data_IF_742685236932
#
_entry.id   IF_742685236932
#
_cell.length_a   1.000
_cell.length_b   1.000
_cell.length_c   1.000
_cell.angle_alpha   90.00
_cell.angle_beta   90.00
_cell.angle_gamma   90.00
#
_symmetry.space_group_name_H-M   'P 1'
#
loop_
_entity.id
_entity.type
_entity.pdbx_description
1 polymer ?
#
# COMPACT_ATOMS: atom_id res chain seq x y z
N UNK A 1 19.75 16.04 -19.90
CA UNK A 1 19.84 16.01 -19.03
C UNK A 1 21.23 14.62 -18.39
N UNK A 2 22.62 14.66 -18.67
CA UNK A 2 23.55 13.46 -18.21
C UNK A 2 23.68 13.44 -17.03
N UNK A 3 22.99 12.64 -16.05
CA UNK A 3 23.00 12.43 -14.79
C UNK A 3 24.07 12.15 -14.79
N UNK A 4 24.70 13.01 -14.32
CA UNK A 4 26.49 12.54 -13.10
C UNK A 4 26.62 11.58 -12.23
N UNK A 5 25.02 11.28 -11.76
CA UNK A 5 25.46 9.91 -10.55
C UNK A 5 25.07 8.85 -11.00
N UNK A 6 25.21 8.25 -12.29
CA UNK A 6 25.25 7.26 -13.51
C UNK A 6 26.38 6.82 -13.54
N UNK A 7 27.32 7.52 -13.47
CA UNK A 7 28.91 7.34 -13.81
C UNK A 7 29.69 6.56 -12.50
N UNK A 8 29.78 6.62 -11.56
CA UNK A 8 30.16 5.85 -10.22
C UNK A 8 29.28 4.54 -9.89
N UNK A 9 29.98 3.56 -9.20
CA UNK A 9 29.15 2.05 -8.72
C UNK A 9 28.28 3.27 -7.39
N UNK A 10 29.07 3.92 -6.88
CA UNK A 10 27.68 3.96 -6.04
C UNK A 10 26.83 5.06 -6.67
N UNK A 11 26.70 6.04 -7.53
CA UNK A 11 25.05 6.55 -7.56
C UNK A 11 24.86 5.59 -8.36
N UNK A 12 25.11 4.77 -9.24
CA UNK A 12 24.38 3.60 -9.46
C UNK A 12 22.88 2.96 -8.22
N UNK A 13 24.07 2.73 -7.21
CA UNK A 13 23.24 1.92 -6.62
C UNK A 13 22.29 3.16 -5.70
N UNK A 14 22.17 4.10 -5.55
CA UNK A 14 21.73 5.41 -5.09
C UNK A 14 19.92 5.48 -5.78
N UNK A 15 20.82 5.45 -7.53
CA UNK A 15 19.14 5.35 -8.59
C UNK A 15 18.84 4.43 -8.52
N UNK A 16 19.60 3.08 -7.70
CA UNK A 16 18.98 1.71 -7.98
C UNK A 16 17.39 2.28 -6.25
N UNK A 17 17.98 2.40 -5.31
CA UNK A 17 17.36 2.14 -4.02
C UNK A 17 16.36 3.71 -4.80
N UNK A 18 16.73 4.41 -4.85
CA UNK A 18 15.46 5.67 -5.02
C UNK A 18 14.04 4.83 -5.79
N UNK A 19 14.48 4.00 -6.77
CA UNK A 19 13.65 3.88 -7.64
C UNK A 19 12.91 2.82 -6.99
N UNK A 20 13.65 1.49 -6.19
CA UNK A 20 13.13 1.11 -5.49
C UNK A 20 12.02 0.87 -4.58
N UNK A 21 12.45 2.19 -3.67
CA UNK A 21 11.58 3.02 -2.72
C UNK A 21 10.44 3.83 -3.26
N UNK A 22 10.60 4.40 -4.38
CA UNK A 22 9.66 4.99 -5.08
C UNK A 22 8.61 3.69 -5.55
N UNK A 23 8.82 3.17 -5.80
CA UNK A 23 8.14 1.35 -6.37
C UNK A 23 7.49 0.86 -5.42
N UNK A 24 7.82 1.26 -4.12
CA UNK A 24 7.62 0.12 -2.84
C UNK A 24 6.73 1.38 -2.40
N UNK A 25 7.15 2.73 -2.12
CA UNK A 25 5.63 4.29 -1.70
C UNK A 25 4.56 3.78 -2.45
N UNK A 26 4.60 4.07 -4.11
CA UNK A 26 3.53 3.98 -5.00
C UNK A 26 2.83 2.46 -4.40
N UNK A 27 3.55 1.15 -4.17
CA UNK A 27 2.50 0.58 -3.97
C UNK A 27 1.69 0.45 -2.65
N UNK A 28 2.28 0.86 -1.67
CA UNK A 28 1.79 0.82 -0.37
C UNK A 28 0.56 2.00 -0.69
N UNK A 29 0.76 2.67 -1.13
CA UNK A 29 -0.01 3.72 -1.64
C UNK A 29 -1.38 3.42 -2.00
N UNK A 30 -0.82 2.83 -3.37
CA UNK A 30 -2.01 2.22 -4.19
C UNK A 30 -2.90 0.53 -3.30
N UNK A 31 -2.08 -0.23 -2.66
CA UNK A 31 -2.48 -0.97 -2.00
C UNK A 31 -3.63 -0.52 -0.63
N UNK A 32 -3.28 0.75 0.06
CA UNK A 32 -4.15 1.42 0.95
C UNK A 32 -5.88 2.08 -0.01
N UNK A 33 -5.29 2.31 -1.18
CA UNK A 33 -6.50 3.25 -2.12
C UNK A 33 -7.52 1.71 -1.86
N UNK A 34 -7.02 0.58 -2.43
CA UNK A 34 -7.76 -0.60 -3.13
C UNK A 34 -8.34 -1.24 -1.79
N UNK A 35 -7.91 -1.10 -0.45
CA UNK A 35 -8.21 -1.53 0.42
C UNK A 35 -9.23 -0.47 1.16
N UNK A 36 -9.62 0.71 1.09
CA UNK A 36 -10.34 1.65 0.92
C UNK A 36 -11.59 1.41 0.15
N UNK A 37 -11.38 1.63 -1.19
CA UNK A 37 -12.42 0.72 -1.51
C UNK A 37 -13.20 -0.26 -1.67
N UNK A 38 -12.51 -1.23 -0.98
CA UNK A 38 -13.06 -2.73 -0.96
C UNK A 38 -13.86 -2.43 0.71
N UNK A 39 -13.19 -1.76 1.43
CA UNK A 39 -14.06 -1.27 2.65
C UNK A 39 -15.70 -0.31 2.80
N UNK A 40 -15.60 0.50 1.49
CA UNK A 40 -16.58 1.08 1.35
C UNK A 40 -17.35 0.37 0.66
N UNK A 41 -16.78 0.04 -0.60
CA UNK A 41 -17.96 -1.47 -1.02
C UNK A 41 -18.69 -2.19 0.00
N UNK A 42 -18.12 -2.90 1.00
CA UNK A 42 -18.38 -4.07 1.68
C UNK A 42 -19.60 -3.00 2.72
N UNK A 43 -18.99 -2.31 3.37
CA UNK A 43 -20.02 -1.31 4.54
C UNK A 43 -20.37 -0.46 4.48
N UNK A 44 -20.26 0.38 3.78
CA UNK A 44 -20.45 2.11 3.34
C UNK A 44 -19.49 2.90 4.09
N UNK A 45 -19.85 4.54 4.11
CA UNK A 45 -18.76 5.42 4.85
C UNK A 45 -19.00 4.99 6.01
N UNK A 46 -18.29 4.52 6.86
CA UNK A 46 -17.51 3.78 8.08
C UNK A 46 -16.76 4.96 8.63
N UNK A 47 -16.66 5.79 9.68
CA UNK A 47 -16.02 6.52 10.72
C UNK A 47 -14.53 6.52 10.57
N UNK A 48 -14.23 5.24 10.34
CA UNK A 48 -12.54 5.20 11.03
C UNK A 48 -11.83 4.33 8.93
N UNK A 49 -12.98 4.37 8.32
CA UNK A 49 -12.20 4.27 7.35
C UNK A 49 -10.91 3.78 6.78
N UNK A 50 -10.37 4.82 6.25
CA UNK A 50 -8.75 5.58 6.42
C UNK A 50 -8.02 4.43 7.15
N UNK A 51 -8.25 4.76 8.22
CA UNK A 51 -7.47 4.23 9.78
C UNK A 51 -7.16 2.74 9.34
N UNK A 52 -8.43 2.11 9.12
CA UNK A 52 -8.96 0.39 9.16
C UNK A 52 -8.37 0.21 7.54
N UNK A 53 -8.34 0.77 6.64
CA UNK A 53 -7.77 0.76 5.43
C UNK A 53 -6.38 0.69 5.46
N UNK A 54 -5.61 1.85 6.19
CA UNK A 54 -4.41 1.47 6.47
C UNK A 54 -3.48 0.37 6.86
N UNK A 55 -4.28 -0.03 8.45
CA UNK A 55 -4.01 -0.87 9.18
C UNK A 55 -3.98 -2.30 8.32
N UNK A 56 -5.05 -2.52 7.68
CA UNK A 56 -5.46 -3.63 7.15
C UNK A 56 -4.46 -3.74 5.68
N UNK A 57 -4.05 -2.80 5.04
CA UNK A 57 -3.11 -2.37 4.35
C UNK A 57 -1.63 -2.97 4.09
N UNK A 58 -0.99 -2.57 5.43
CA UNK A 58 -0.02 -2.90 6.49
C UNK A 58 -0.21 -4.18 6.81
N UNK A 59 -1.05 -5.03 6.98
CA UNK A 59 -1.11 -6.46 7.64
C UNK A 59 -1.08 -6.85 5.88
N UNK A 60 -1.69 -6.92 5.03
CA UNK A 60 -1.56 -7.44 3.68
C UNK A 60 -0.66 -7.22 2.94
N UNK A 61 0.64 -7.65 2.96
CA UNK A 61 1.67 -7.38 2.52
C UNK A 61 1.54 -8.44 1.45
N UNK A 62 0.73 -9.73 1.48
CA UNK A 62 0.66 -10.41 -0.45
C UNK A 62 -0.24 -10.09 -1.19
N UNK A 63 -1.21 -8.58 -0.82
CA UNK A 63 -2.33 -8.16 -1.55
C UNK A 63 -3.55 -9.47 -1.59
N UNK A 64 -4.01 -9.54 -0.79
CA UNK A 64 -4.68 -10.73 -0.64
C UNK A 64 -6.44 -9.76 -0.34
N UNK A 65 -6.19 -8.52 -0.78
CA UNK A 65 -7.72 -7.49 -0.28
C UNK A 65 -8.50 -8.09 -0.35
N UNK A 66 -8.84 -8.93 -0.79
CA UNK A 66 -10.24 -9.54 -1.34
C UNK A 66 -10.34 -10.88 -0.52
N UNK A 67 -9.57 -11.48 0.13
CA UNK A 67 -9.55 -12.58 1.18
C UNK A 67 -9.78 -12.06 2.59
N UNK A 68 -9.64 -10.64 2.44
CA UNK A 68 -9.56 -10.01 4.26
C UNK A 68 -11.22 -9.54 4.33
N UNK A 69 -11.88 -8.60 3.43
CA UNK A 69 -13.09 -8.02 3.29
C UNK A 69 -14.18 -9.05 2.85
N UNK A 70 -13.99 -10.34 1.96
CA UNK A 70 -14.41 -11.18 1.69
C UNK A 70 -14.95 -11.80 3.01
N UNK A 71 -16.31 -11.88 3.64
CA UNK A 71 -17.23 -12.37 4.67
C UNK A 71 -16.83 -12.19 6.06
N UNK A 72 -15.57 -11.10 6.46
CA UNK A 72 -15.41 -10.84 7.93
C UNK A 72 -16.94 -9.48 7.78
N UNK A 73 -16.41 -9.64 9.14
CA UNK A 73 -17.92 -8.60 10.00
C UNK A 73 -17.12 -7.18 9.75
N UNK A 74 -17.08 -5.99 10.26
CA UNK A 74 -16.43 -5.01 10.32
C UNK A 74 -15.96 -4.99 11.59
N UNK A 75 -16.49 -5.62 12.79
CA UNK A 75 -15.97 -6.13 14.10
C UNK A 75 -14.53 -6.65 14.12
N UNK A 76 -14.57 -7.88 13.21
CA UNK A 76 -13.49 -9.04 12.71
C UNK A 76 -12.44 -8.57 12.23
N UNK A 77 -12.86 -6.92 11.56
CA UNK A 77 -12.08 -6.17 10.51
C UNK A 77 -10.37 -5.21 11.87
N UNK A 78 -11.52 -4.79 13.05
CA UNK A 78 -11.12 -3.69 13.49
C UNK A 78 -10.48 -4.20 14.91
N UNK A 79 -10.46 -5.77 14.72
CA UNK A 79 -9.79 -6.60 16.12
C UNK A 79 -8.21 -6.59 15.76
#
# INVERSE_FOLDING_TARGET
MNNILEQTETGREIARKNREEGREEGREEGHVDLMRAALRAAYGDITDLDELARRLADRDHSGNIARIVAGATLDDLRA
#
